data_IF_675686159769
#
_entry.id   IF_675686159769
#
_cell.length_a   1.000
_cell.length_b   1.000
_cell.length_c   1.000
_cell.angle_alpha   90.00
_cell.angle_beta   90.00
_cell.angle_gamma   90.00
#
_symmetry.space_group_name_H-M   'P 1'
#
loop_
_entity.id
_entity.type
_entity.pdbx_description
1 polymer ?
#
# COMPACT_ATOMS: atom_id res chain seq x y z
N UNK A 1 -31.79 -30.16 20.28
CA UNK A 1 -31.67 -28.69 20.71
C UNK A 1 -30.17 -28.51 19.96
N UNK A 2 -29.51 -28.10 18.91
CA UNK A 2 -28.19 -28.41 18.73
C UNK A 2 -27.66 -26.98 18.42
N UNK A 3 -27.09 -26.50 20.04
CA UNK A 3 -26.58 -25.15 20.04
C UNK A 3 -25.34 -25.60 18.71
N UNK A 4 -25.21 -25.48 17.94
CA UNK A 4 -24.09 -25.31 16.87
C UNK A 4 -23.50 -23.98 17.59
N UNK A 5 -22.23 -24.06 17.75
CA UNK A 5 -21.04 -22.99 18.49
C UNK A 5 -21.22 -21.79 17.08
N UNK A 6 -21.07 -20.50 17.29
CA UNK A 6 -21.55 -20.01 16.03
C UNK A 6 -20.15 -19.84 15.20
N UNK A 7 -20.01 -19.50 13.99
CA UNK A 7 -18.91 -20.03 12.96
C UNK A 7 -17.66 -18.33 13.67
N UNK A 8 -16.39 -18.61 13.60
CA UNK A 8 -15.84 -17.58 13.82
C UNK A 8 -15.86 -16.66 12.60
N UNK A 9 -16.20 -15.17 13.19
CA UNK A 9 -16.36 -14.06 12.27
C UNK A 9 -16.31 -14.34 11.12
N UNK A 10 -14.50 -14.39 10.76
CA UNK A 10 -14.12 -14.77 9.56
C UNK A 10 -14.41 -15.43 9.01
N UNK A 11 -15.27 -16.40 9.14
CA UNK A 11 -15.83 -17.67 8.59
C UNK A 11 -16.74 -17.46 8.23
N UNK A 12 -17.92 -16.61 8.69
CA UNK A 12 -18.97 -16.43 8.49
C UNK A 12 -18.73 -15.71 7.26
N UNK A 13 -17.79 -14.28 7.15
CA UNK A 13 -17.57 -13.58 6.35
C UNK A 13 -17.28 -14.24 5.29
N UNK A 14 -16.30 -15.52 5.21
CA UNK A 14 -16.01 -15.99 3.98
C UNK A 14 -17.04 -16.83 3.75
N UNK A 15 -18.22 -17.09 4.25
CA UNK A 15 -18.86 -18.04 4.05
C UNK A 15 -20.40 -17.42 2.97
N UNK A 16 -20.35 -15.78 3.54
CA UNK A 16 -21.19 -14.97 2.81
C UNK A 16 -21.02 -14.52 1.72
N UNK A 17 -19.21 -14.20 1.74
CA UNK A 17 -19.21 -13.90 0.03
C UNK A 17 -19.00 -14.86 -0.86
N UNK A 18 -18.34 -16.21 -0.02
CA UNK A 18 -18.88 -17.41 -1.43
C UNK A 18 -20.54 -17.66 -1.81
N UNK A 19 -21.32 -17.08 -1.26
CA UNK A 19 -23.14 -17.21 -1.28
C UNK A 19 -23.20 -16.42 -2.14
N UNK A 20 -22.40 -15.14 -1.90
CA UNK A 20 -22.38 -13.95 -3.03
C UNK A 20 -22.07 -14.41 -4.77
N UNK A 21 -20.79 -15.20 -4.41
CA UNK A 21 -20.52 -15.51 -5.39
C UNK A 21 -21.06 -16.37 -6.34
N UNK A 22 -22.14 -17.51 -6.02
CA UNK A 22 -23.11 -18.10 -5.91
C UNK A 22 -24.14 -17.78 -6.92
N UNK A 23 -24.66 -16.34 -5.88
CA UNK A 23 -26.08 -15.40 -6.22
C UNK A 23 -25.86 -14.62 -7.47
N UNK A 24 -24.07 -14.53 -7.94
CA UNK A 24 -23.85 -13.58 -8.84
C UNK A 24 -22.77 -13.42 -9.26
N UNK A 25 -22.47 -15.12 -10.64
CA UNK A 25 -21.50 -15.44 -11.26
C UNK A 25 -20.66 -14.39 -11.73
N UNK A 26 -19.31 -14.64 -11.64
CA UNK A 26 -18.32 -13.65 -12.54
C UNK A 26 -18.35 -12.03 -11.26
N UNK A 27 -18.44 -11.71 -10.64
CA UNK A 27 -17.97 -11.46 -9.57
C UNK A 27 -17.06 -11.86 -8.65
N UNK A 28 -16.28 -10.85 -8.58
CA UNK A 28 -14.64 -11.00 -7.91
C UNK A 28 -14.38 -10.34 -6.65
N UNK A 29 -14.35 -10.95 -5.39
CA UNK A 29 -13.96 -10.34 -4.35
C UNK A 29 -12.73 -9.67 -4.09
N UNK A 30 -12.84 -8.38 -3.72
CA UNK A 30 -11.75 -7.16 -3.90
C UNK A 30 -11.70 -6.72 -2.07
N UNK A 31 -11.24 -5.42 -2.05
CA UNK A 31 -11.39 -4.29 -1.37
C UNK A 31 -10.00 -4.98 0.43
N UNK A 32 -10.58 -4.43 1.46
CA UNK A 32 -9.94 -5.10 2.32
C UNK A 32 -9.99 -6.78 3.01
N UNK A 33 -11.19 -7.94 2.43
CA UNK A 33 -11.22 -8.65 2.81
C UNK A 33 -9.85 -9.60 1.49
N UNK A 34 -10.41 -9.28 0.66
CA UNK A 34 -9.47 -10.09 -0.51
C UNK A 34 -7.85 -9.79 -0.07
N UNK A 35 -7.06 -8.43 0.46
CA UNK A 35 -6.10 -8.10 1.03
C UNK A 35 -5.91 -8.67 2.32
N UNK A 36 -6.66 -9.05 3.01
CA UNK A 36 -6.15 -10.06 4.31
C UNK A 36 -6.32 -11.34 3.89
N UNK A 37 -7.13 -11.84 3.04
CA UNK A 37 -6.75 -13.21 2.30
C UNK A 37 -5.74 -13.34 2.33
N UNK A 38 -5.07 -12.54 1.31
CA UNK A 38 -3.03 -12.41 0.85
C UNK A 38 -2.38 -12.05 2.02
N UNK A 39 -2.65 -11.01 2.73
CA UNK A 39 -1.85 -10.89 3.87
C UNK A 39 -1.49 -11.28 4.92
N UNK A 40 -2.82 -11.77 5.57
CA UNK A 40 -2.81 -12.36 7.07
C UNK A 40 -2.68 -10.89 8.23
N UNK A 41 -2.42 -10.05 7.71
CA UNK A 41 -2.10 -8.81 8.56
C UNK A 41 -3.16 -8.62 9.45
N UNK A 42 -4.02 -8.45 9.03
CA UNK A 42 -5.72 -7.61 9.72
C UNK A 42 -6.77 -8.66 9.09
N UNK A 43 -7.66 -8.62 10.05
CA UNK A 43 -8.98 -9.01 10.12
C UNK A 43 -9.70 -7.78 9.45
N UNK A 44 -10.90 -8.39 8.51
CA UNK A 44 -11.91 -7.14 7.85
C UNK A 44 -13.69 -7.59 8.07
N UNK A 45 -14.16 -6.76 8.34
CA UNK A 45 -15.67 -7.14 8.89
C UNK A 45 -16.91 -6.84 7.70
N UNK A 46 -15.88 -6.55 6.39
CA UNK A 46 -16.97 -6.43 4.93
C UNK A 46 -16.91 -7.06 3.85
N UNK A 47 -17.58 -7.22 3.16
CA UNK A 47 -17.14 -7.90 1.59
C UNK A 47 -17.22 -6.54 0.37
N UNK A 48 -16.37 -6.68 -0.49
CA UNK A 48 -16.76 -5.59 -1.86
C UNK A 48 -16.58 -6.58 -2.88
N UNK A 49 -17.21 -6.48 -3.74
CA UNK A 49 -17.30 -7.11 -4.92
C UNK A 49 -17.52 -5.98 -5.86
N UNK A 50 -16.31 -6.70 -7.25
CA UNK A 50 -16.36 -5.87 -8.62
C UNK A 50 -17.32 -7.02 -9.29
N UNK A 51 -17.88 -6.19 -10.31
CA UNK A 51 -18.08 -6.78 -11.95
C UNK A 51 -17.63 -5.96 -12.85
N UNK A 52 -17.40 -6.64 -14.10
CA UNK A 52 -16.52 -5.77 -15.32
C UNK A 52 -18.21 -4.88 -15.70
N UNK A 53 -19.39 -5.57 -15.74
CA UNK A 53 -20.42 -5.01 -16.89
C UNK A 53 -21.60 -4.51 -15.85
N UNK A 54 -21.46 -4.03 -14.58
CA UNK A 54 -22.74 -4.15 -13.56
C UNK A 54 -23.43 -3.01 -14.05
N UNK A 55 -22.28 -1.95 -15.18
CA UNK A 55 -23.57 -0.75 -15.77
C UNK A 55 -24.77 -1.13 -16.82
N UNK A 56 -24.62 -2.48 -17.53
CA UNK A 56 -24.95 -3.20 -18.46
C UNK A 56 -26.11 -3.65 -17.91
N UNK A 57 -26.27 -4.53 -16.87
CA UNK A 57 -27.11 -5.38 -16.33
C UNK A 57 -27.35 -5.16 -14.44
N UNK A 58 -27.66 -3.92 -14.43
CA UNK A 58 -27.33 -3.41 -13.35
C UNK A 58 -29.20 -3.87 -12.51
N UNK A 59 -29.96 -3.36 -13.18
CA UNK A 59 -31.33 -3.84 -12.63
C UNK A 59 -31.59 -5.34 -12.58
N UNK A 60 -31.24 -6.06 -13.19
CA UNK A 60 -30.88 -7.76 -13.19
C UNK A 60 -29.93 -8.31 -11.68
N UNK A 61 -28.79 -7.89 -11.48
CA UNK A 61 -28.19 -7.97 -10.71
C UNK A 61 -29.02 -7.45 -9.08
N UNK A 62 -29.59 -6.09 -9.66
CA UNK A 62 -30.21 -5.97 -8.51
C UNK A 62 -31.69 -7.01 -8.20
N UNK A 63 -32.23 -7.31 -8.78
CA UNK A 63 -33.00 -7.75 -8.84
C UNK A 63 -33.16 -9.13 -7.95
N UNK A 64 -31.94 -9.57 -8.80
CA UNK A 64 -31.57 -11.33 -8.63
C UNK A 64 -31.07 -11.12 -6.78
N UNK A 65 -30.35 -10.12 -6.64
CA UNK A 65 -29.79 -9.56 -5.02
C UNK A 65 -31.17 -9.70 -3.99
N UNK A 66 -32.07 -8.37 -4.29
CA UNK A 66 -33.39 -8.64 -3.69
C UNK A 66 -34.52 -9.81 -3.68
N UNK A 67 -34.36 -10.21 -4.60
CA UNK A 67 -35.06 -12.04 -4.61
C UNK A 67 -34.30 -12.88 -3.43
N UNK A 68 -32.86 -12.63 -3.14
CA UNK A 68 -32.07 -13.72 -2.43
C UNK A 68 -32.54 -13.33 -0.85
N UNK A 69 -32.55 -15.21 -0.39
CA UNK A 69 -32.47 -15.08 1.16
C UNK A 69 -31.27 -14.59 2.24
N UNK A 70 -31.92 -13.32 2.87
CA UNK A 70 -30.71 -13.04 3.84
C UNK A 70 -29.83 -11.49 3.32
N UNK A 71 -30.53 -11.06 1.91
CA UNK A 71 -30.09 -10.19 1.50
C UNK A 71 -31.28 -9.00 1.87
N UNK A 72 -30.47 -7.89 2.47
CA UNK A 72 -31.04 -6.59 2.75
C UNK A 72 -30.21 -5.41 1.75
N UNK A 73 -30.93 -4.49 0.75
CA UNK A 73 -30.11 -3.70 0.28
C UNK A 73 -30.67 -2.39 1.05
N UNK A 74 -29.58 -1.59 1.08
CA UNK A 74 -29.42 -0.46 1.71
C UNK A 74 -29.42 0.85 1.35
N UNK A 75 -28.50 0.91 0.44
CA UNK A 75 -28.14 2.19 -0.98
C UNK A 75 -27.43 1.33 -2.34
N UNK A 76 -27.84 1.91 -2.89
CA UNK A 76 -28.28 1.80 -4.26
C UNK A 76 -27.78 3.46 -5.10
N UNK A 77 -26.59 3.53 -5.73
CA UNK A 77 -26.37 4.17 -6.75
C UNK A 77 -26.01 3.82 -8.34
N UNK A 78 -27.30 4.07 -9.35
CA UNK A 78 -27.08 3.43 -10.31
C UNK A 78 -26.50 4.27 -11.46
N UNK A 79 -25.05 3.68 -12.26
CA UNK A 79 -25.30 1.84 -12.18
C UNK A 79 -24.38 1.70 -12.47
N UNK A 80 -23.71 1.83 -11.00
CA UNK A 80 -22.32 1.99 -10.61
C UNK A 80 -22.03 1.10 -8.85
N UNK A 81 -23.33 1.53 -8.11
CA UNK A 81 -22.99 0.72 -6.88
C UNK A 81 -24.51 0.14 -6.64
N UNK A 82 -24.08 -0.86 -5.89
CA UNK A 82 -25.47 -1.83 -5.06
C UNK A 82 -24.81 -1.83 -3.11
N UNK A 83 -25.24 -1.37 -2.18
CA UNK A 83 -24.47 -1.72 -1.13
C UNK A 83 -26.03 -2.27 -0.15
N UNK A 84 -25.64 -3.37 0.62
CA UNK A 84 -26.55 -3.92 1.35
C UNK A 84 -26.16 -4.93 2.32
N UNK A 85 -27.13 -5.98 3.15
CA UNK A 85 -25.91 -6.68 3.97
C UNK A 85 -26.43 -7.90 3.33
N UNK A 86 -25.64 -9.19 3.24
CA UNK A 86 -25.69 -10.83 3.03
C UNK A 86 -25.71 -11.27 4.36
N UNK A 87 -26.59 -11.82 4.71
CA UNK A 87 -26.53 -13.00 5.58
C UNK A 87 -25.86 -12.17 6.94
N UNK A 88 -25.76 -11.06 7.04
CA UNK A 88 -25.89 -10.28 8.39
C UNK A 88 -24.61 -9.31 7.87
N UNK A 89 -23.57 -10.15 6.71
CA UNK A 89 -21.88 -9.26 6.64
C UNK A 89 -22.70 -8.13 5.58
N UNK A 90 -21.89 -7.14 5.63
CA UNK A 90 -21.95 -5.59 5.03
C UNK A 90 -21.06 -5.73 3.66
N UNK A 91 -21.84 -5.78 2.76
CA UNK A 91 -21.59 -6.09 0.86
C UNK A 91 -21.68 -5.46 0.49
N UNK A 92 -20.61 -4.73 -0.51
CA UNK A 92 -20.76 -4.46 -1.83
C UNK A 92 -20.47 -4.65 -3.57
N UNK A 93 -21.69 -4.44 -4.28
CA UNK A 93 -21.66 -4.81 -5.59
C UNK A 93 -21.44 -3.59 -6.39
N UNK A 94 -20.02 -3.26 -6.80
CA UNK A 94 -19.48 -1.98 -7.21
C UNK A 94 -18.69 -2.68 -8.99
N UNK A 95 -19.20 -1.67 -9.85
CA UNK A 95 -18.80 -1.29 -11.58
C UNK A 95 -17.42 -1.42 -11.23
N UNK A 96 -16.44 -1.81 -12.15
CA UNK A 96 -15.24 -2.45 -12.23
C UNK A 96 -14.61 -0.86 -12.72
N UNK A 97 -13.55 -0.68 -11.98
CA UNK A 97 -12.79 1.17 -12.46
C UNK A 97 -12.01 1.21 -12.77
N UNK A 98 -11.36 0.31 -14.27
CA UNK A 98 -10.38 -0.01 -14.76
C UNK A 98 -10.45 -0.24 -16.62
N UNK A 99 -9.48 -0.06 -16.72
CA UNK A 99 -9.73 -0.57 -18.20
C UNK A 99 -9.27 -2.04 -19.19
N UNK A 100 -9.19 -2.87 -17.58
CA UNK A 100 -9.24 -4.45 -18.08
C UNK A 100 -9.55 -5.16 -17.36
N UNK A 101 -9.96 -6.12 -17.48
CA UNK A 101 -10.35 -7.58 -16.84
C UNK A 101 -9.38 -7.79 -15.35
N UNK A 102 -10.13 -7.53 -14.27
CA UNK A 102 -8.90 -8.48 -13.08
C UNK A 102 -8.42 -9.47 -13.08
N UNK A 103 -6.59 -9.97 -12.89
CA UNK A 103 -6.29 -11.00 -13.32
C UNK A 103 -7.14 -11.61 -11.88
N UNK A 104 -6.97 -12.93 -11.82
CA UNK A 104 -7.83 -13.79 -10.66
C UNK A 104 -7.73 -15.15 -10.57
N UNK A 105 -7.42 -15.14 -9.38
CA UNK A 105 -7.47 -16.66 -8.48
C UNK A 105 -8.05 -17.60 -7.65
N UNK A 106 -8.41 -18.58 -7.31
CA UNK A 106 -9.50 -19.11 -6.31
C UNK A 106 -8.63 -19.46 -5.29
N UNK A 107 -9.21 -18.72 -4.35
CA UNK A 107 -8.79 -19.49 -2.71
C UNK A 107 -9.71 -19.85 -2.19
N UNK A 108 -9.69 -20.95 -1.42
CA UNK A 108 -10.58 -21.84 -0.85
C UNK A 108 -12.18 -21.65 -1.54
N UNK A 109 -12.03 -22.08 -2.48
CA UNK A 109 -13.69 -21.49 -3.34
C UNK A 109 -14.00 -20.22 -3.52
N UNK A 110 -12.92 -19.07 -2.72
CA UNK A 110 -13.38 -17.69 -3.55
C UNK A 110 -13.01 -16.82 -4.53
N UNK A 111 -12.89 -16.85 -5.64
CA UNK A 111 -12.61 -16.01 -6.55
C UNK A 111 -11.96 -14.29 -6.08
N UNK A 112 -10.88 -14.09 -6.51
CA UNK A 112 -10.00 -12.54 -5.68
C UNK A 112 -8.96 -12.73 -6.66
N UNK A 113 -9.01 -11.11 -6.60
CA UNK A 113 -7.36 -10.84 -7.80
C UNK A 113 -5.97 -11.84 -7.34
N UNK A 114 -5.35 -11.58 -8.26
CA UNK A 114 -3.90 -12.10 -7.70
C UNK A 114 -3.10 -11.75 -6.71
N UNK A 115 -2.24 -11.85 -6.29
CA UNK A 115 -1.48 -10.82 -5.18
C UNK A 115 -0.97 -9.55 -6.06
N UNK A 116 -0.07 -9.99 -7.10
CA UNK A 116 0.16 -9.09 -8.12
C UNK A 116 -1.54 -7.44 -8.34
N UNK A 117 -2.23 -8.60 -8.33
CA UNK A 117 -3.25 -7.56 -9.21
C UNK A 117 -4.11 -7.04 -7.81
N UNK A 118 -4.41 -7.86 -6.53
CA UNK A 118 -4.78 -6.97 -5.59
C UNK A 118 -3.17 -6.19 -4.64
N UNK A 119 -1.90 -6.07 -5.06
CA UNK A 119 -1.35 -4.64 -5.28
C UNK A 119 -1.64 -4.29 -5.79
N UNK A 120 -1.68 -3.87 -7.44
CA UNK A 120 -1.98 -3.08 -8.01
C UNK A 120 -3.33 -1.99 -7.52
N UNK A 121 -4.38 -3.28 -6.76
CA UNK A 121 -5.85 -2.20 -6.96
C UNK A 121 -5.77 -0.86 -5.67
N UNK A 122 -4.51 -2.02 -4.64
CA UNK A 122 -3.72 -1.23 -3.35
C UNK A 122 -3.38 0.00 -3.71
N UNK A 123 -2.29 -0.20 -4.54
CA UNK A 123 -1.64 0.96 -4.91
C UNK A 123 -2.22 2.07 -5.73
N UNK A 124 -3.64 1.88 -6.16
CA UNK A 124 -4.32 2.69 -7.19
C UNK A 124 -5.58 3.30 -6.09
N UNK A 125 -5.90 2.57 -4.82
CA UNK A 125 -6.50 3.04 -3.94
C UNK A 125 -5.79 4.22 -2.98
N UNK A 126 -4.40 3.75 -2.98
CA UNK A 126 -3.54 4.48 -2.05
C UNK A 126 -3.28 5.79 -2.32
N UNK A 127 -3.07 6.19 -4.36
CA UNK A 127 -3.06 6.86 -4.96
C UNK A 127 -4.18 7.69 -5.34
N UNK A 128 -5.56 7.36 -5.18
CA UNK A 128 -6.79 7.73 -4.86
C UNK A 128 -7.64 8.63 -3.83
N UNK A 129 -6.94 7.99 -2.78
CA UNK A 129 -8.13 7.99 -1.54
C UNK A 129 -6.85 8.14 -0.37
N UNK A 130 -5.79 7.78 -0.12
CA UNK A 130 -4.63 7.80 0.94
C UNK A 130 -5.38 7.72 2.38
N UNK A 131 -5.96 6.63 2.50
CA UNK A 131 -6.47 5.80 3.97
C UNK A 131 -5.08 5.30 4.46
N UNK A 132 -5.47 4.73 6.18
CA UNK A 132 -4.32 4.12 6.66
C UNK A 132 -4.44 2.64 6.31
N UNK A 133 -5.80 2.32 6.22
CA UNK A 133 -6.48 0.78 5.51
C UNK A 133 -5.32 0.39 4.33
N UNK A 134 -5.56 1.66 3.20
CA UNK A 134 -4.87 1.39 1.95
C UNK A 134 -3.69 1.47 1.69
N UNK A 135 -2.97 2.24 2.39
CA UNK A 135 -1.72 2.03 2.71
C UNK A 135 -1.00 1.49 3.58
N UNK A 136 -1.21 0.33 4.54
CA UNK A 136 -0.97 -0.57 5.21
C UNK A 136 -1.14 -1.69 4.21
N UNK A 137 -2.14 -2.02 3.72
CA UNK A 137 -2.30 -2.82 2.98
C UNK A 137 -1.27 -2.71 1.65
N UNK A 138 -1.32 -2.12 0.85
CA UNK A 138 -0.67 -1.27 0.57
C UNK A 138 1.46 -1.80 0.65
N UNK A 139 1.47 -1.47 1.83
CA UNK A 139 2.61 -1.80 1.94
C UNK A 139 2.94 -3.08 2.14
N UNK A 140 2.03 -4.16 3.06
CA UNK A 140 2.23 -5.09 3.40
C UNK A 140 1.79 -6.20 1.94
N UNK A 141 1.15 -5.78 0.75
CA UNK A 141 1.33 -6.62 -0.21
C UNK A 141 2.23 -6.80 -1.25
N UNK A 142 3.00 -5.33 -1.12
CA UNK A 142 4.80 -4.94 -2.06
C UNK A 142 5.45 -5.96 -1.32
N UNK A 143 5.61 -5.88 0.61
CA UNK A 143 6.64 -6.91 0.83
C UNK A 143 6.48 -7.94 0.63
N UNK A 144 4.93 -8.82 0.77
CA UNK A 144 4.91 -10.72 0.09
C UNK A 144 5.07 -10.68 -1.48
N UNK A 145 5.28 -9.43 -2.18
CA UNK A 145 5.79 -9.61 -3.62
C UNK A 145 7.05 -9.72 -3.66
N UNK A 146 7.94 -9.23 -2.87
CA UNK A 146 9.39 -8.70 -2.81
C UNK A 146 9.33 -7.78 -3.75
N UNK A 147 10.71 -7.04 -4.07
CA UNK A 147 11.20 -6.07 -5.19
C UNK A 147 10.57 -6.54 -6.59
N UNK A 148 11.01 -7.57 -7.06
CA UNK A 148 10.93 -8.18 -8.33
C UNK A 148 9.47 -8.21 -8.67
N UNK A 149 8.33 -8.75 -7.86
CA UNK A 149 6.94 -8.70 -8.01
C UNK A 149 6.58 -7.97 -7.95
N UNK A 150 7.05 -6.69 -7.23
CA UNK A 150 6.37 -5.23 -7.15
C UNK A 150 6.63 -4.33 -8.38
N UNK A 151 7.77 -4.18 -9.03
CA UNK A 151 8.56 -4.09 -9.92
C UNK A 151 7.33 -4.31 -11.33
N UNK A 152 7.05 -6.12 -11.23
CA UNK A 152 6.70 -6.50 -12.33
C UNK A 152 4.99 -6.20 -12.27
N UNK A 153 4.36 -6.05 -11.12
CA UNK A 153 2.33 -5.71 -11.05
C UNK A 153 2.99 -3.88 -11.20
N UNK A 154 3.43 -3.51 -11.01
CA UNK A 154 4.01 -2.18 -11.05
C UNK A 154 3.28 -1.42 -12.75
N UNK A 155 4.76 -2.29 -13.27
CA UNK A 155 4.72 -2.12 -14.65
C UNK A 155 3.60 -1.52 -15.75
N UNK A 156 2.42 -1.94 -15.43
CA UNK A 156 1.26 -2.05 -15.83
C UNK A 156 0.06 -0.94 -15.40
N UNK A 157 0.75 -0.24 -14.42
CA UNK A 157 -0.30 0.23 -13.56
C UNK A 157 -1.13 1.83 -13.92
N UNK A 158 -0.30 2.60 -14.70
CA UNK A 158 -0.41 3.92 -15.19
C UNK A 158 -1.44 3.58 -16.43
N UNK A 159 -1.06 2.06 -17.58
CA UNK A 159 -1.94 1.69 -18.39
C UNK A 159 -2.98 1.38 -18.10
N UNK A 160 -3.35 0.87 -16.72
CA UNK A 160 -4.56 -0.01 -16.44
C UNK A 160 -5.81 0.94 -15.91
N UNK A 161 -5.06 1.67 -15.07
CA UNK A 161 -5.71 2.81 -14.50
C UNK A 161 -5.59 4.58 -14.66
N UNK A 162 -5.83 4.78 -16.46
CA UNK A 162 -5.30 6.15 -16.43
C UNK A 162 -5.96 7.00 -15.95
N UNK A 163 -5.40 8.51 -15.37
CA UNK A 163 -6.28 9.67 -15.17
C UNK A 163 -6.28 10.04 -15.90
N UNK A 164 -7.67 11.12 -15.47
CA UNK A 164 -8.33 11.88 -16.79
C UNK A 164 -7.31 13.46 -16.99
N UNK A 165 -6.84 13.38 -15.92
CA UNK A 165 -5.42 14.50 -16.25
C UNK A 165 -4.34 13.65 -17.01
N UNK A 166 -4.08 13.19 -16.91
CA UNK A 166 -3.05 12.14 -17.72
C UNK A 166 -1.73 12.29 -16.89
N UNK A 167 -1.79 11.99 -15.62
CA UNK A 167 -1.13 12.44 -14.54
C UNK A 167 -0.56 10.38 -14.12
N UNK A 168 0.52 10.31 -13.86
CA UNK A 168 1.18 8.88 -13.51
C UNK A 168 0.18 8.59 -11.79
N UNK A 169 -0.09 7.32 -12.41
CA UNK A 169 -0.50 6.74 -10.83
C UNK A 169 0.37 6.12 -10.09
N UNK A 170 1.39 5.49 -10.40
CA UNK A 170 2.62 5.27 -10.35
C UNK A 170 3.71 6.36 -9.45
N UNK A 171 3.63 7.40 -9.77
CA UNK A 171 4.25 8.25 -9.50
C UNK A 171 3.71 8.69 -7.98
N UNK A 172 1.87 8.75 -8.05
CA UNK A 172 1.67 9.23 -7.27
C UNK A 172 1.26 8.35 -5.33
N UNK A 173 1.58 6.87 -6.42
CA UNK A 173 2.02 6.16 -5.55
C UNK A 173 3.33 6.07 -4.80
N UNK A 174 4.25 6.51 -5.25
CA UNK A 174 5.60 6.31 -4.88
C UNK A 174 5.77 7.62 -3.83
N UNK A 175 4.98 8.83 -4.52
CA UNK A 175 4.75 10.07 -3.57
C UNK A 175 3.72 9.95 -2.24
N UNK A 176 2.81 9.28 -2.22
CA UNK A 176 1.96 8.94 -0.83
C UNK A 176 2.90 7.96 -0.04
N UNK A 177 3.63 6.76 -0.71
CA UNK A 177 4.13 5.37 0.08
C UNK A 177 5.51 6.63 0.97
N UNK A 178 6.10 7.55 -0.07
CA UNK A 178 7.57 8.05 0.62
C UNK A 178 6.85 9.65 1.85
N UNK A 179 5.87 10.00 1.48
CA UNK A 179 4.99 11.11 3.22
C UNK A 179 4.68 10.36 3.78
N UNK A 180 3.96 8.94 4.06
CA UNK A 180 3.49 8.01 4.88
C UNK A 180 2.66 8.96 6.00
N UNK A 181 1.86 9.94 4.97
CA UNK A 181 0.70 10.54 6.09
C UNK A 181 -0.63 10.03 5.88
N UNK A 182 -1.07 9.10 6.06
CA UNK A 182 -2.60 8.50 5.67
C UNK A 182 -3.64 9.59 5.81
N UNK A 183 -4.79 10.15 5.68
CA UNK A 183 -5.33 11.02 6.04
C UNK A 183 -6.59 10.63 6.90
N UNK A 184 -6.75 9.59 7.21
CA UNK A 184 -7.50 8.88 8.26
C UNK A 184 -6.93 8.38 9.41
N UNK A 185 -7.34 9.01 10.59
CA UNK A 185 -6.71 8.19 12.14
C UNK A 185 -7.69 7.24 12.98
N UNK A 186 -8.10 6.06 12.28
CA UNK A 186 -9.36 5.51 12.16
C UNK A 186 -8.32 4.29 13.25
N UNK A 187 -8.69 4.20 14.27
CA UNK A 187 -8.28 2.60 14.98
C UNK A 187 -8.27 1.40 14.01
N UNK A 188 -7.41 0.71 13.68
CA UNK A 188 -7.05 -0.37 13.17
C UNK A 188 -7.35 -1.30 14.37
N UNK A 189 -8.37 -1.90 14.85
CA UNK A 189 -8.55 -3.08 15.55
C UNK A 189 -7.77 -4.00 14.96
N UNK A 190 -6.51 -3.83 16.02
CA UNK A 190 -5.51 -5.39 16.30
C UNK A 190 -6.35 -6.04 16.66
N UNK A 191 -7.07 -6.87 16.71
CA UNK A 191 -7.44 -7.97 17.48
C UNK A 191 -6.26 -9.04 18.07
N UNK A 192 -6.11 -8.72 19.20
CA UNK A 192 -5.72 -9.57 19.53
C UNK A 192 -5.79 -11.30 19.70
N UNK A 193 -5.48 -11.69 18.44
CA UNK A 193 -5.33 -12.99 18.24
C UNK A 193 -4.61 -14.40 19.58
N UNK A 194 -5.88 -14.78 20.60
CA UNK A 194 -5.13 -15.56 21.08
C UNK A 194 -5.47 -16.78 20.48
N UNK A 195 -4.19 -17.67 20.18
CA UNK A 195 -4.69 -18.86 19.79
C UNK A 195 -3.94 -19.39 18.00
N UNK A 196 -2.69 -18.64 17.57
CA UNK A 196 -2.25 -19.49 16.95
C UNK A 196 -0.89 -19.10 17.83
N UNK A 197 0.30 -19.77 17.48
CA UNK A 197 1.84 -20.12 17.59
C UNK A 197 2.48 -18.80 17.02
N UNK A 198 2.75 -18.01 18.07
CA UNK A 198 3.77 -16.56 18.08
C UNK A 198 4.51 -17.01 16.64
N UNK A 199 4.47 -16.34 15.32
CA UNK A 199 5.47 -15.49 14.87
C UNK A 199 6.21 -14.57 15.00
N UNK A 200 7.31 -14.99 15.73
CA UNK A 200 8.01 -13.93 16.61
C UNK A 200 8.57 -13.01 15.60
N UNK A 201 7.81 -11.97 15.81
CA UNK A 201 8.73 -10.71 14.54
C UNK A 201 9.53 -10.08 15.25
N UNK A 202 10.48 -10.95 14.76
CA UNK A 202 11.95 -10.41 14.98
C UNK A 202 11.73 -9.76 13.38
N UNK A 203 12.38 -8.13 13.98
CA UNK A 203 13.30 -7.33 12.70
C UNK A 203 13.90 -8.41 12.13
N UNK A 204 14.09 -8.67 10.56
CA UNK A 204 14.48 -9.80 10.14
C UNK A 204 16.59 -9.13 10.13
N UNK A 205 16.98 -9.10 11.23
CA UNK A 205 18.26 -8.63 11.02
C UNK A 205 19.27 -10.50 11.20
N UNK A 206 18.36 -11.21 10.10
CA UNK A 206 19.12 -12.95 10.91
C UNK A 206 18.83 -13.26 9.34
N UNK A 207 18.49 -12.26 7.56
CA UNK A 207 18.59 -12.99 6.45
C UNK A 207 20.26 -12.27 6.24
N UNK A 208 20.57 -13.37 5.84
CA UNK A 208 21.98 -13.19 4.98
C UNK A 208 23.11 -12.42 5.11
N UNK A 209 23.94 -12.26 6.22
CA UNK A 209 25.54 -11.55 5.68
C UNK A 209 26.00 -11.93 4.61
N UNK A 210 25.57 -12.02 3.49
CA UNK A 210 26.51 -13.27 2.86
C UNK A 210 25.80 -12.89 0.98
N UNK A 211 25.30 -12.06 1.04
CA UNK A 211 24.53 -11.57 -0.19
C UNK A 211 25.21 -9.70 -0.54
N UNK A 212 26.23 -9.95 -0.70
CA UNK A 212 27.44 -7.95 -1.19
C UNK A 212 26.14 -8.02 -1.90
N UNK A 213 25.97 -6.93 -2.01
CA UNK A 213 24.60 -5.88 -2.61
C UNK A 213 25.36 -5.77 -4.30
N UNK A 214 24.50 -5.94 -5.15
CA UNK A 214 24.93 -6.23 -6.02
C UNK A 214 25.26 -4.71 -6.77
N UNK A 215 26.64 -4.68 -6.52
CA UNK A 215 27.38 -2.97 -6.92
C UNK A 215 26.63 -2.14 -8.40
N UNK A 216 25.54 -1.28 -7.26
CA UNK A 216 24.68 -0.77 -8.13
C UNK A 216 25.98 0.42 -8.42
N UNK A 217 26.30 1.01 -9.41
CA UNK A 217 27.55 1.98 -9.49
C UNK A 217 27.66 2.91 -9.51
N UNK A 218 28.54 3.43 -8.80
CA UNK A 218 28.93 4.75 -7.91
C UNK A 218 28.29 6.15 -8.72
N UNK A 219 26.93 6.88 -8.48
CA UNK A 219 26.85 8.41 -9.19
C UNK A 219 27.45 9.24 -8.85
N UNK A 220 27.92 10.13 -9.37
CA UNK A 220 29.00 11.50 -9.44
C UNK A 220 27.83 12.65 -8.74
N UNK A 221 27.67 12.31 -7.61
CA UNK A 221 26.64 13.52 -7.44
C UNK A 221 26.86 15.15 -7.50
N UNK A 222 27.96 15.44 -8.35
CA UNK A 222 28.16 16.55 -8.85
C UNK A 222 27.38 16.20 -10.54
N UNK A 223 26.87 15.53 -10.42
CA UNK A 223 25.80 15.83 -12.05
C UNK A 223 24.28 15.55 -11.94
N UNK A 224 24.41 15.77 -10.26
CA UNK A 224 22.51 15.91 -9.99
C UNK A 224 22.42 17.01 -10.44
N UNK A 225 21.57 17.30 -10.82
CA UNK A 225 20.53 18.22 -10.82
C UNK A 225 19.89 19.46 -9.63
N UNK A 226 19.54 18.50 -8.76
CA UNK A 226 19.97 19.46 -7.36
C UNK A 226 20.97 20.22 -6.79
N UNK A 227 22.40 20.18 -7.94
CA UNK A 227 23.53 20.85 -7.30
C UNK A 227 23.52 21.82 -8.30
N UNK A 228 22.40 21.68 -9.24
CA UNK A 228 22.35 22.72 -10.42
C UNK A 228 23.33 24.27 -10.19
N UNK A 229 23.34 25.13 -9.14
CA UNK A 229 23.72 26.49 -8.65
C UNK A 229 25.04 26.12 -7.80
N UNK A 230 25.46 25.27 -8.01
CA UNK A 230 26.74 24.64 -6.95
C UNK A 230 28.28 24.20 -7.95
N UNK A 231 28.83 24.81 -7.06
CA UNK A 231 30.41 24.92 -7.84
C UNK A 231 31.22 23.46 -7.45
N UNK A 232 30.84 23.10 -6.02
CA UNK A 232 31.47 22.76 -4.95
C UNK A 232 30.38 21.48 -4.42
N UNK A 233 30.98 20.14 -4.65
CA UNK A 233 30.05 19.52 -3.89
C UNK A 233 30.54 19.43 -2.59
N UNK A 234 29.92 19.66 -1.54
CA UNK A 234 30.19 19.06 -0.34
C UNK A 234 29.24 18.64 0.77
N UNK A 235 29.07 17.72 0.68
CA UNK A 235 28.34 16.65 1.67
C UNK A 235 28.42 17.27 3.28
N UNK A 236 29.79 17.77 3.95
CA UNK A 236 29.77 18.55 5.20
C UNK A 236 28.68 19.06 5.59
N UNK A 237 28.46 20.07 4.40
CA UNK A 237 27.74 21.12 4.35
C UNK A 237 25.93 20.71 4.50
N UNK A 238 25.60 21.12 5.29
CA UNK A 238 24.09 20.73 5.76
C UNK A 238 22.69 21.18 4.55
N UNK A 239 23.56 22.21 4.14
CA UNK A 239 22.69 23.20 2.85
C UNK A 239 22.23 22.23 1.72
N UNK A 240 23.80 21.84 1.60
CA UNK A 240 24.12 21.25 0.08
C UNK A 240 23.29 19.39 0.47
N UNK A 241 23.74 19.14 1.45
CA UNK A 241 22.94 17.91 1.76
C UNK A 241 21.31 18.10 1.85
N UNK A 242 20.56 18.99 2.50
CA UNK A 242 19.33 18.96 2.31
C UNK A 242 19.09 19.56 0.74
N UNK A 243 19.74 20.19 0.61
CA UNK A 243 19.48 19.99 -0.98
C UNK A 243 19.13 18.86 -1.81
N UNK A 244 20.17 18.17 -2.10
CA UNK A 244 20.06 16.87 -2.21
C UNK A 244 18.94 15.65 -1.72
N UNK A 245 18.81 15.70 -0.48
CA UNK A 245 17.34 15.52 0.46
C UNK A 245 16.20 15.64 -0.45
N UNK A 246 16.17 16.86 -0.57
CA UNK A 246 14.89 17.50 -1.33
C UNK A 246 14.67 18.02 -2.60
N UNK A 247 15.71 17.52 -3.94
CA UNK A 247 15.73 17.89 -5.29
C UNK A 247 16.79 17.10 -5.52
N UNK A 248 16.77 15.54 -5.33
CA UNK A 248 17.63 14.89 -5.84
C UNK A 248 17.16 13.80 -6.64
N UNK A 249 17.85 13.38 -7.78
CA UNK A 249 17.01 12.56 -7.91
C UNK A 249 17.38 11.22 -7.45
N UNK A 250 16.91 9.81 -8.16
CA UNK A 250 16.86 8.92 -7.65
C UNK A 250 18.26 8.28 -7.09
N UNK A 251 18.66 8.48 -8.27
CA UNK A 251 20.46 7.95 -8.39
C UNK A 251 21.30 8.67 -7.46
N UNK A 252 21.18 9.98 -6.94
CA UNK A 252 21.50 10.50 -5.90
C UNK A 252 21.80 10.31 -4.84
N UNK A 253 19.65 9.90 -4.02
CA UNK A 253 19.43 9.59 -3.28
C UNK A 253 20.09 7.50 -2.40
N UNK A 254 20.05 7.24 -3.80
CA UNK A 254 20.93 5.80 -3.89
C UNK A 254 22.17 6.21 -3.45
N UNK A 255 22.87 7.29 -3.71
CA UNK A 255 24.25 7.43 -3.79
C UNK A 255 24.51 8.13 -2.31
N UNK A 256 23.64 9.21 -1.85
CA UNK A 256 23.76 9.20 -0.15
C UNK A 256 23.52 8.03 0.30
N UNK A 257 22.31 7.21 0.60
CA UNK A 257 22.38 6.07 0.64
C UNK A 257 23.52 4.94 0.80
N UNK A 258 24.66 4.73 -0.45
CA UNK A 258 25.74 3.82 -0.45
C UNK A 258 26.34 4.44 0.90
N UNK A 259 26.96 6.24 0.44
CA UNK A 259 27.77 6.46 1.73
C UNK A 259 27.29 6.40 3.02
N UNK A 260 25.83 6.52 3.34
CA UNK A 260 25.31 6.59 5.16
C UNK A 260 25.90 4.82 5.06
N UNK A 261 25.32 3.76 4.21
CA UNK A 261 25.49 2.43 4.50
C UNK A 261 26.96 2.13 4.68
N UNK A 262 28.32 3.14 4.62
CA UNK A 262 29.36 2.71 4.44
C UNK A 262 29.79 2.57 6.09
N UNK A 263 30.81 1.30 6.51
CA UNK A 263 30.56 1.05 7.82
C UNK A 263 32.09 1.94 8.64
N UNK A 264 31.67 3.41 8.51
CA UNK A 264 32.73 4.47 8.49
C UNK A 264 32.35 5.70 9.31
N UNK A 265 33.38 6.59 9.85
CA UNK A 265 33.05 7.67 10.66
C UNK A 265 32.26 8.48 10.34
N UNK A 266 32.45 8.44 8.84
CA UNK A 266 31.81 9.56 7.81
C UNK A 266 30.26 8.85 7.28
N UNK A 267 30.17 7.82 6.93
CA UNK A 267 29.18 6.76 7.15
C UNK A 267 28.15 7.53 8.15
N UNK A 268 29.03 6.95 9.85
CA UNK A 268 28.00 7.15 10.84
C UNK A 268 27.93 8.36 11.29
N UNK A 269 28.49 9.35 10.50
CA UNK A 269 28.12 10.98 10.41
C UNK A 269 27.67 11.09 9.73
N UNK A 270 27.15 10.82 8.48
CA UNK A 270 25.99 11.38 7.61
C UNK A 270 24.76 10.73 8.07
N UNK A 271 25.06 9.34 8.82
CA UNK A 271 23.65 8.84 9.09
C UNK A 271 22.57 9.90 9.87
N UNK A 272 23.55 10.53 11.22
CA UNK A 272 23.24 11.25 11.96
C UNK A 272 22.31 12.27 11.80
N UNK A 273 23.33 13.03 10.44
CA UNK A 273 22.97 14.54 9.46
C UNK A 273 21.75 14.35 8.95
N UNK A 274 21.83 12.97 8.07
CA UNK A 274 20.15 12.74 7.56
C UNK A 274 18.94 13.23 8.42
N UNK A 275 19.24 12.03 10.01
CA UNK A 275 17.96 12.50 10.52
C UNK A 275 17.60 13.46 11.07
N UNK A 276 18.56 14.14 11.60
CA UNK A 276 18.55 15.63 12.31
C UNK A 276 18.04 16.41 10.90
N UNK A 277 18.51 16.68 9.73
CA UNK A 277 17.94 16.93 8.83
C UNK A 277 16.25 17.12 8.49
N UNK A 278 16.19 15.58 8.48
CA UNK A 278 14.76 15.55 8.39
C UNK A 278 13.47 15.85 9.25
N UNK A 279 14.41 16.39 10.63
CA UNK A 279 13.48 16.45 11.53
C UNK A 279 13.60 17.95 11.80
N UNK A 280 14.50 18.74 11.23
CA UNK A 280 14.75 20.50 11.36
C UNK A 280 14.72 21.06 10.24
N UNK A 281 14.62 20.73 8.97
CA UNK A 281 14.94 21.38 7.29
C UNK A 281 13.54 20.60 6.62
N UNK A 282 12.61 21.48 6.39
CA UNK A 282 11.61 20.97 4.89
C UNK A 282 12.42 20.75 4.13
N UNK A 283 11.84 18.60 4.06
CA UNK A 283 12.61 18.20 2.69
C UNK A 283 11.04 18.04 2.13
N UNK A 284 11.46 17.64 0.57
CA UNK A 284 10.00 16.37 -0.45
C UNK A 284 9.77 15.16 0.14
N UNK A 285 10.83 14.46 0.75
CA UNK A 285 10.71 12.97 1.74
C UNK A 285 11.15 12.50 2.85
N UNK A 286 10.95 13.80 3.58
CA UNK A 286 11.81 13.27 5.01
C UNK A 286 11.02 11.81 5.85
N UNK A 287 10.47 11.38 5.81
CA UNK A 287 9.93 9.70 5.97
C UNK A 287 10.88 8.98 5.29
N UNK A 288 10.89 8.63 4.33
CA UNK A 288 11.99 8.13 3.53
C UNK A 288 13.16 7.90 3.86
N UNK A 289 13.85 9.13 3.99
CA UNK A 289 14.97 8.60 4.72
C UNK A 289 15.36 8.85 6.41
N UNK A 290 14.31 8.41 6.92
CA UNK A 290 14.23 8.26 8.48
C UNK A 290 14.21 7.04 7.97
N UNK A 291 12.98 6.33 7.56
CA UNK A 291 13.20 4.92 7.31
C UNK A 291 14.55 4.15 7.37
N UNK A 292 14.87 5.06 6.08
CA UNK A 292 16.38 4.82 5.34
C UNK A 292 17.60 4.45 6.43
N UNK A 293 17.61 5.72 7.29
CA UNK A 293 18.49 5.51 8.10
C UNK A 293 18.28 4.59 9.63
N UNK A 294 16.64 4.45 9.90
CA UNK A 294 16.27 3.74 10.67
C UNK A 294 17.08 2.17 10.31
N UNK A 295 16.57 1.75 9.45
CA UNK A 295 17.45 0.26 8.55
C UNK A 295 18.91 0.33 8.53
N UNK A 296 19.76 1.31 8.46
CA UNK A 296 21.05 1.22 8.70
C UNK A 296 21.78 1.91 10.73
N UNK A 297 20.10 1.75 11.41
CA UNK A 297 21.05 1.35 12.81
C UNK A 297 20.43 2.69 13.62
N UNK A 298 20.52 3.56 12.97
CA UNK A 298 20.20 5.10 13.57
C UNK A 298 18.75 4.61 14.15
N UNK A 299 18.46 5.75 15.69
CA UNK A 299 17.22 5.67 16.06
C UNK A 299 16.60 6.98 15.96
N UNK A 300 15.21 6.46 15.26
CA UNK A 300 14.53 7.20 14.88
C UNK A 300 12.83 6.91 15.64
N UNK A 301 11.86 8.35 15.93
CA UNK A 301 10.72 8.15 16.43
C UNK A 301 10.06 7.25 15.23
N UNK A 302 9.03 6.53 16.06
CA UNK A 302 7.79 5.56 14.52
C UNK A 302 7.02 7.24 14.03
N UNK A 303 6.96 8.03 14.66
CA UNK A 303 6.33 9.15 13.91
C UNK A 303 6.47 10.53 14.85
N UNK A 304 7.85 10.43 13.38
CA UNK A 304 8.56 11.77 13.80
C UNK A 304 7.74 12.94 13.46
N UNK A 305 7.69 14.16 14.32
CA UNK A 305 7.52 15.36 13.69
C UNK A 305 8.43 16.10 12.64
N UNK A 306 7.69 16.37 11.46
CA UNK A 306 8.74 16.88 10.16
C UNK A 306 8.32 17.99 9.73
N UNK A 307 9.44 19.03 10.07
CA UNK A 307 8.82 20.18 9.03
C UNK A 307 8.37 20.28 7.74
N UNK A 308 7.40 20.66 7.09
CA UNK A 308 6.31 20.98 6.10
C UNK A 308 7.06 21.96 5.14
N UNK A 309 7.14 22.06 3.90
CA UNK A 309 6.82 23.59 3.15
C UNK A 309 5.95 24.12 3.52
N UNK A 310 6.09 25.37 4.12
CA UNK A 310 5.26 25.93 4.09
C UNK A 310 3.78 25.98 2.90
N UNK A 311 3.05 26.02 2.83
CA UNK A 311 2.17 26.16 1.85
C UNK A 311 1.62 27.58 2.34
N UNK A 312 2.43 28.75 1.43
CA UNK A 312 1.94 30.13 1.69
C UNK A 312 0.53 30.16 1.37
N UNK A 313 -0.33 30.79 2.34
CA UNK A 313 -1.36 31.34 2.02
C UNK A 313 -2.23 31.93 0.90
#
# INVERSE_FOLDING_TARGET
MDEHEPLPEWERLLAAERHLQVLLPGTVLVGGTAAAIHGGHRLSLDGDHVLEDLRNRFDEVLATLEAAAGWQTQRVRRPVLILGRLDGILTGIRQLRRVRPLETESIDGLRVPTLGEMARIKAWLLATRMTTRDYLDTVVLFERLGEAGVRSALATLDEIYPQDTGASVLAEVAERLGHAQPGDTASLGVGASRGRPRARFTTASALNRKERPVMTPSFDLRRSQALWNRERLDLASDEILAQILDLGELEAWREIYRRAAAPTDEGAALRRRIVRLCCTVPVAFPHLFLAAMAHLGEVVDPYPEVPTHDVAA
#
